data_IF_980361889872
#
_entry.id   IF_980361889872
#
_cell.length_a   1.000
_cell.length_b   1.000
_cell.length_c   1.000
_cell.angle_alpha   90.00
_cell.angle_beta   90.00
_cell.angle_gamma   90.00
#
_symmetry.space_group_name_H-M   'P 1'
#
loop_
_entity.id
_entity.type
_entity.pdbx_description
1 polymer ?
#
# COMPACT_ATOMS: atom_id res chain seq x y z
N UNK A 1 15.64 -14.65 2.15
CA UNK A 1 13.88 -13.82 1.66
C UNK A 1 14.70 -13.59 0.09
N UNK A 2 13.65 -13.53 -0.81
CA UNK A 2 13.86 -13.08 -2.29
C UNK A 2 13.32 -11.75 -2.60
N UNK A 3 14.07 -10.92 -3.36
CA UNK A 3 14.35 -9.75 -3.56
C UNK A 3 12.63 -9.02 -4.35
N UNK A 4 11.72 -8.50 -3.93
CA UNK A 4 10.38 -8.78 -5.01
C UNK A 4 10.64 -7.31 -5.61
N UNK A 5 10.98 -6.31 -4.88
CA UNK A 5 11.00 -4.74 -5.71
C UNK A 5 12.68 -4.21 -5.17
N UNK A 6 13.30 -3.60 -6.42
CA UNK A 6 14.68 -2.56 -6.28
C UNK A 6 14.22 -1.37 -7.26
N UNK A 7 14.44 -0.18 -6.49
CA UNK A 7 14.56 0.96 -6.68
C UNK A 7 16.02 1.06 -6.84
N UNK A 8 16.87 1.60 -8.18
CA UNK A 8 17.88 1.70 -8.14
C UNK A 8 18.23 3.38 -9.08
N UNK A 9 19.16 4.01 -8.10
CA UNK A 9 18.50 5.71 -8.47
C UNK A 9 17.89 6.54 -8.54
N UNK A 10 16.91 6.21 -8.37
CA UNK A 10 15.15 6.56 -8.77
C UNK A 10 15.10 8.27 -8.16
N UNK A 11 15.28 8.90 -9.48
CA UNK A 11 14.49 10.18 -9.08
C UNK A 11 13.23 10.91 -9.55
N UNK A 12 12.45 12.08 -8.87
CA UNK A 12 11.18 12.39 -9.54
C UNK A 12 11.99 14.08 -9.28
N UNK A 13 11.74 14.67 -10.59
CA UNK A 13 11.69 16.11 -10.52
C UNK A 13 10.23 16.73 -11.50
N UNK A 14 9.86 18.00 -10.92
CA UNK A 14 8.95 18.73 -11.62
C UNK A 14 9.28 20.50 -12.25
N UNK A 15 9.39 20.59 -13.47
CA UNK A 15 10.28 21.64 -13.78
C UNK A 15 11.78 21.74 -12.89
N UNK A 16 12.00 22.67 -12.48
CA UNK A 16 13.69 23.01 -11.68
C UNK A 16 13.37 22.19 -10.27
N UNK A 17 11.86 21.52 -9.74
CA UNK A 17 11.70 21.47 -8.48
C UNK A 17 12.17 20.07 -8.09
N UNK A 18 13.03 19.44 -7.47
CA UNK A 18 13.60 18.01 -7.18
C UNK A 18 12.76 17.21 -6.06
N UNK A 19 12.03 16.07 -6.42
CA UNK A 19 11.22 15.79 -4.94
C UNK A 19 11.71 14.39 -4.64
N UNK A 20 12.41 13.68 -5.27
CA UNK A 20 12.78 12.57 -4.92
C UNK A 20 14.48 12.67 -5.71
N UNK A 21 15.30 12.14 -4.84
CA UNK A 21 17.23 12.33 -5.64
C UNK A 21 17.82 10.81 -5.08
N UNK A 22 17.97 10.15 -5.96
CA UNK A 22 18.98 9.06 -5.91
C UNK A 22 18.55 8.07 -4.82
N UNK A 23 17.33 7.77 -4.97
CA UNK A 23 16.47 6.33 -4.37
C UNK A 23 16.65 5.44 -4.14
N UNK A 24 17.61 4.56 -3.68
CA UNK A 24 17.80 2.89 -3.84
C UNK A 24 17.24 2.60 -2.38
N UNK A 25 16.21 1.26 -3.10
CA UNK A 25 15.31 0.77 -1.98
C UNK A 25 15.50 -0.76 -2.42
N UNK A 26 15.03 -1.43 -1.65
CA UNK A 26 14.96 -3.06 -2.09
C UNK A 26 14.39 -3.49 -0.65
N UNK A 27 13.30 -4.50 -1.47
CA UNK A 27 12.21 -4.49 -0.44
C UNK A 27 12.22 -6.28 -0.85
N UNK A 28 11.91 -7.47 0.30
CA UNK A 28 12.06 -8.66 -0.14
C UNK A 28 10.80 -9.19 0.31
N UNK A 29 10.19 -10.38 -0.37
CA UNK A 29 9.23 -11.00 0.16
C UNK A 29 8.73 -10.87 1.70
N UNK A 30 7.57 -10.61 2.24
CA UNK A 30 7.48 -11.03 3.65
C UNK A 30 8.27 -9.57 4.54
N UNK A 31 8.40 -8.91 3.95
CA UNK A 31 9.68 -7.83 4.73
C UNK A 31 8.23 -6.78 4.84
N UNK A 32 7.87 -6.27 6.18
CA UNK A 32 7.66 -4.95 6.56
C UNK A 32 8.29 -3.63 7.03
N UNK A 33 8.47 -3.04 6.12
CA UNK A 33 9.02 -1.50 5.84
C UNK A 33 8.27 -0.22 5.82
N UNK A 34 8.58 0.51 7.02
CA UNK A 34 7.66 1.71 7.03
C UNK A 34 8.50 2.83 6.58
N UNK A 35 8.14 4.14 5.97
CA UNK A 35 8.19 4.91 5.20
C UNK A 35 8.05 6.10 6.51
N UNK A 36 9.60 6.99 6.81
CA UNK A 36 8.87 7.92 7.25
C UNK A 36 9.04 9.34 7.06
N UNK A 37 8.93 10.84 7.28
CA UNK A 37 9.90 11.70 6.80
C UNK A 37 8.82 12.98 7.11
N UNK A 38 9.29 14.34 7.02
CA UNK A 38 8.17 15.51 7.33
C UNK A 38 7.70 15.55 5.99
N UNK A 39 6.34 16.48 6.07
CA UNK A 39 5.72 16.59 5.27
C UNK A 39 6.20 17.20 4.00
N UNK A 40 5.68 17.03 2.79
CA UNK A 40 6.10 17.13 1.60
C UNK A 40 7.32 16.80 1.36
N UNK A 41 8.10 15.78 2.13
CA UNK A 41 9.28 15.20 1.59
C UNK A 41 9.32 14.35 0.17
N UNK A 42 8.37 14.13 -0.08
CA UNK A 42 7.72 13.01 -1.66
C UNK A 42 7.70 11.38 -1.08
N UNK A 43 7.12 11.26 0.36
CA UNK A 43 6.65 9.90 0.66
C UNK A 43 5.59 9.22 -0.61
N UNK A 44 4.57 10.04 -0.69
CA UNK A 44 3.56 9.54 -1.33
C UNK A 44 4.04 9.70 -2.98
N UNK A 45 4.92 10.47 -3.65
CA UNK A 45 5.04 10.78 -4.51
C UNK A 45 6.03 9.23 -5.09
N UNK A 46 7.02 8.80 -4.11
CA UNK A 46 7.33 7.36 -3.82
C UNK A 46 6.81 6.46 -3.85
N UNK A 47 5.70 6.08 -3.62
CA UNK A 47 4.47 5.13 -3.48
C UNK A 47 4.29 5.23 -5.12
N UNK A 48 3.82 6.62 -5.46
CA UNK A 48 2.69 6.19 -6.92
C UNK A 48 3.67 5.82 -7.58
N UNK A 49 5.32 6.34 -7.71
CA UNK A 49 6.35 5.72 -8.78
C UNK A 49 6.28 4.93 -8.47
N UNK A 50 6.35 3.29 -7.73
CA UNK A 50 6.41 2.40 -7.26
C UNK A 50 4.91 1.53 -7.96
N UNK A 51 3.57 2.01 -7.52
CA UNK A 51 2.91 1.80 -8.03
C UNK A 51 2.56 2.00 -9.68
N UNK A 52 3.42 2.49 -10.54
CA UNK A 52 3.14 2.68 -11.55
C UNK A 52 2.24 3.84 -11.97
N UNK A 53 2.01 4.60 -11.18
CA UNK A 53 0.78 5.43 -11.46
C UNK A 53 1.62 7.03 -12.19
N UNK A 54 2.77 7.29 -11.73
CA UNK A 54 3.44 8.24 -12.75
C UNK A 54 4.90 7.47 -12.83
N UNK A 55 6.06 7.93 -13.50
CA UNK A 55 6.80 7.35 -14.21
C UNK A 55 8.33 8.55 -13.21
N UNK A 56 9.34 7.54 -13.00
CA UNK A 56 10.20 8.18 -12.35
C UNK A 56 11.03 8.87 -13.53
N UNK A 57 11.39 10.62 -13.23
CA UNK A 57 12.39 10.95 -14.21
C UNK A 57 13.77 10.41 -14.40
N UNK A 58 14.04 9.81 -13.48
CA UNK A 58 15.64 8.77 -13.33
C UNK A 58 15.80 7.44 -12.45
N UNK A 59 16.80 6.56 -12.61
CA UNK A 59 16.54 5.57 -12.20
C UNK A 59 15.93 4.44 -12.70
N UNK A 60 15.90 3.06 -12.45
CA UNK A 60 14.99 1.93 -12.53
C UNK A 60 14.36 1.80 -11.55
N UNK A 61 13.49 0.89 -11.74
CA UNK A 61 12.50 0.00 -10.91
C UNK A 61 12.34 -1.28 -11.89
N UNK A 62 13.00 -2.22 -10.42
CA UNK A 62 12.96 -3.64 -11.02
C UNK A 62 11.60 -4.42 -9.91
N UNK A 63 11.17 -5.20 -10.67
CA UNK A 63 9.92 -5.97 -9.78
C UNK A 63 10.41 -7.26 -10.42
N UNK A 64 10.44 -8.16 -9.48
CA UNK A 64 10.97 -9.83 -10.05
C UNK A 64 11.67 -9.71 -10.38
N UNK A 65 12.70 -8.91 -10.53
CA UNK A 65 14.08 -8.78 -11.15
C UNK A 65 13.92 -8.61 -12.86
N UNK A 66 12.55 -8.33 -13.32
CA UNK A 66 12.03 -7.31 -14.52
C UNK A 66 11.80 -5.93 -14.35
N UNK A 67 12.75 -5.23 -15.53
CA UNK A 67 12.22 -3.76 -15.31
C UNK A 67 10.65 -3.70 -15.70
N UNK A 68 10.44 -2.82 -14.79
CA UNK A 68 8.51 -2.18 -15.20
C UNK A 68 8.48 -2.13 -15.86
N UNK A 69 9.00 -0.96 -17.01
CA UNK A 69 9.03 -0.61 -17.90
C UNK A 69 8.78 -1.78 -19.31
N UNK A 70 9.38 -2.75 -18.84
CA UNK A 70 8.89 -3.95 -20.24
C UNK A 70 7.71 -4.53 -19.15
N UNK A 71 7.25 -4.74 -18.55
CA UNK A 71 6.16 -5.25 -17.94
C UNK A 71 4.37 -4.44 -18.52
N UNK A 72 3.62 -5.30 -18.77
CA UNK A 72 2.48 -5.15 -19.01
C UNK A 72 1.87 -3.84 -17.59
N UNK A 73 1.68 -3.08 -17.64
CA UNK A 73 0.94 -2.40 -16.27
C UNK A 73 -0.20 -2.96 -15.91
N UNK A 74 -1.27 -3.40 -16.63
CA UNK A 74 -2.42 -4.19 -16.09
C UNK A 74 -1.67 -5.19 -14.86
N UNK A 75 -0.95 -6.25 -15.53
CA UNK A 75 0.00 -7.49 -14.85
C UNK A 75 0.60 -7.00 -13.47
N UNK A 76 1.39 -5.84 -13.86
CA UNK A 76 2.08 -5.31 -12.67
C UNK A 76 1.13 -4.83 -11.58
N UNK A 77 0.23 -3.83 -12.29
CA UNK A 77 -0.21 -3.38 -10.87
C UNK A 77 -2.02 -4.54 -10.51
N UNK A 78 -1.48 -6.07 -10.88
CA UNK A 78 -2.45 -6.82 -10.39
C UNK A 78 -1.49 -7.15 -9.09
N UNK A 79 -0.09 -7.43 -9.25
CA UNK A 79 0.92 -7.72 -8.71
C UNK A 79 1.40 -6.49 -7.42
N UNK A 80 1.19 -5.44 -7.71
CA UNK A 80 1.32 -4.45 -6.74
C UNK A 80 0.43 -3.22 -6.31
N UNK A 81 -0.14 -3.67 -5.06
CA UNK A 81 -0.79 -3.29 -4.65
C UNK A 81 -1.20 -1.32 -4.26
N UNK A 82 -2.29 -0.11 -4.56
CA UNK A 82 -1.74 0.90 -3.75
C UNK A 82 -2.82 1.24 -3.08
N UNK A 83 -3.05 1.36 -1.48
CA UNK A 83 -3.83 1.83 -0.53
C UNK A 83 -3.79 3.65 -0.89
N UNK A 84 -3.96 4.54 -1.33
CA UNK A 84 -4.49 5.91 -0.92
C UNK A 84 -4.64 6.33 0.26
N UNK A 85 -4.19 7.21 0.48
CA UNK A 85 -4.44 7.82 2.31
C UNK A 85 -5.97 8.64 1.73
N UNK A 86 -6.43 9.17 1.08
CA UNK A 86 -7.76 9.22 1.14
C UNK A 86 -9.02 8.23 0.16
N UNK A 87 -9.56 6.98 0.56
CA UNK A 87 -9.91 6.39 -0.31
C UNK A 87 -11.12 6.48 -1.07
N UNK A 88 -10.66 6.15 -2.17
CA UNK A 88 -11.63 6.39 -3.23
C UNK A 88 -12.26 5.12 -3.91
N UNK A 89 -14.02 5.38 -3.41
CA UNK A 89 -14.51 4.35 -3.93
C UNK A 89 -15.57 4.70 -5.17
N UNK A 90 -16.08 3.58 -5.52
CA UNK A 90 -16.89 3.95 -7.02
C UNK A 90 -18.69 3.61 -7.01
N UNK A 91 -18.70 3.38 -7.94
CA UNK A 91 -20.38 2.68 -8.05
C UNK A 91 -21.16 3.38 -6.75
N UNK A 92 -22.27 2.42 -6.56
CA UNK A 92 -23.47 2.80 -5.24
C UNK A 92 -22.94 2.27 -4.32
N UNK A 93 -23.04 1.21 -4.28
CA UNK A 93 -22.18 0.57 -2.68
C UNK A 93 -20.84 -0.21 -2.83
N UNK A 94 -21.01 -0.54 -0.92
CA UNK A 94 -19.60 -1.39 -0.74
C UNK A 94 -19.60 -2.88 -1.54
N UNK A 95 -20.69 -3.27 -2.36
CA UNK A 95 -20.75 -4.55 -2.80
C UNK A 95 -20.08 -4.24 -4.16
N UNK A 96 -20.20 -2.91 -4.76
CA UNK A 96 -19.32 -2.45 -6.35
C UNK A 96 -18.19 -2.66 -6.29
N UNK A 97 -17.80 -1.72 -5.05
CA UNK A 97 -16.52 -2.03 -4.87
C UNK A 97 -15.63 -3.11 -4.45
N UNK A 98 -15.86 -4.16 -3.82
CA UNK A 98 -15.32 -5.10 -3.38
C UNK A 98 -15.51 -6.17 -4.26
N UNK A 99 -16.68 -6.17 -5.29
CA UNK A 99 -16.55 -7.25 -6.68
C UNK A 99 -15.62 -6.63 -7.83
N UNK A 100 -15.58 -5.12 -7.86
CA UNK A 100 -14.51 -4.59 -8.57
C UNK A 100 -13.29 -5.74 -9.33
N UNK A 101 -12.96 -5.97 -8.43
CA UNK A 101 -11.20 -6.59 -8.05
C UNK A 101 -11.52 -8.33 -9.37
N UNK A 102 -12.88 -8.78 -9.02
CA UNK A 102 -13.19 -9.98 -9.16
C UNK A 102 -13.65 -10.10 -10.91
N UNK A 103 -14.65 -9.08 -11.30
CA UNK A 103 -15.18 -8.35 -12.37
C UNK A 103 -13.67 -7.79 -13.42
N UNK A 104 -12.61 -7.20 -13.25
CA UNK A 104 -11.59 -6.90 -13.93
C UNK A 104 -10.97 -7.91 -14.39
N UNK A 105 -10.98 -9.25 -13.55
CA UNK A 105 -10.45 -10.54 -13.71
C UNK A 105 -11.46 -11.50 -14.11
N UNK A 106 -12.38 -11.07 -14.66
CA UNK A 106 -13.52 -12.30 -14.96
C UNK A 106 -13.72 -13.31 -14.42
N UNK A 107 -13.88 -12.97 -12.95
CA UNK A 107 -14.09 -14.47 -12.42
C UNK A 107 -15.38 -13.75 -11.49
N UNK A 108 -16.22 -14.88 -10.87
CA UNK A 108 -17.45 -14.38 -10.37
C UNK A 108 -16.70 -14.47 -8.93
N UNK A 109 -17.53 -13.16 -8.30
CA UNK A 109 -17.43 -13.19 -6.41
C UNK A 109 -18.04 -14.70 -5.62
N UNK A 110 -16.63 -14.72 -4.87
CA UNK A 110 -17.19 -15.17 -3.64
C UNK A 110 -18.33 -14.84 -1.96
N UNK A 111 -19.72 -14.97 -1.98
CA UNK A 111 -20.11 -14.30 -1.37
C UNK A 111 -19.39 -14.50 0.24
N UNK A 112 -19.32 -15.60 0.51
CA UNK A 112 -19.11 -15.80 1.79
C UNK A 112 -17.23 -15.34 1.96
N UNK A 113 -16.47 -15.05 1.15
CA UNK A 113 -15.57 -14.32 1.29
C UNK A 113 -15.79 -13.50 1.36
N UNK A 114 -16.61 -12.21 0.65
CA UNK A 114 -17.08 -10.98 0.81
C UNK A 114 -16.97 -10.69 2.48
N UNK A 115 -18.42 -11.25 2.76
CA UNK A 115 -18.71 -11.29 3.92
C UNK A 115 -17.59 -11.46 5.51
N UNK A 116 -16.71 -12.78 5.11
CA UNK A 116 -15.48 -12.75 5.81
C UNK A 116 -14.86 -11.94 5.81
N UNK A 117 -13.82 -11.19 4.71
CA UNK A 117 -13.46 -10.15 4.76
C UNK A 117 -14.05 -8.50 5.52
N UNK A 118 -15.34 -8.30 5.11
CA UNK A 118 -15.77 -7.68 5.66
C UNK A 118 -15.40 -7.44 7.54
N UNK A 119 -15.96 -9.03 7.80
CA UNK A 119 -15.89 -9.24 9.44
C UNK A 119 -14.88 -9.22 9.86
N UNK A 120 -13.64 -9.98 9.23
CA UNK A 120 -12.29 -9.56 9.58
C UNK A 120 -11.78 -7.90 9.83
N UNK A 121 -12.43 -7.46 8.93
CA UNK A 121 -12.10 -5.80 9.47
C UNK A 121 -12.50 -4.90 10.45
N UNK A 122 -13.71 -5.60 11.06
CA UNK A 122 -14.80 -5.28 11.60
C UNK A 122 -16.20 -4.53 11.45
N UNK A 123 -16.46 -5.00 10.02
CA UNK A 123 -17.47 -4.04 9.21
C UNK A 123 -18.61 -5.14 9.67
N UNK A 124 -19.61 -4.89 9.41
CA UNK A 124 -20.59 -6.11 9.90
C UNK A 124 -21.69 -6.33 8.32
N UNK A 125 -22.20 -7.67 8.24
CA UNK A 125 -22.01 -7.94 7.08
C UNK A 125 -23.40 -7.12 6.20
N UNK A 126 -23.94 -6.30 6.99
CA UNK A 126 -25.20 -5.49 6.49
C UNK A 126 -24.18 -4.15 5.69
N UNK A 127 -23.14 -4.14 6.03
CA UNK A 127 -22.36 -3.27 5.79
C UNK A 127 -22.27 -3.56 3.77
N UNK A 128 -22.23 -4.29 3.56
CA UNK A 128 -22.28 -5.06 2.10
C UNK A 128 -23.46 -4.12 1.01
N UNK A 129 -24.45 -4.11 1.53
CA UNK A 129 -25.61 -3.64 1.43
C UNK A 129 -25.76 -1.87 1.15
N UNK A 130 -24.83 -1.53 1.59
CA UNK A 130 -25.02 0.49 2.69
C UNK A 130 -24.34 0.86 1.16
N UNK A 131 -25.03 2.13 0.98
CA UNK A 131 -24.44 3.15 -0.06
C UNK A 131 -23.17 3.67 0.45
N UNK A 132 -22.02 3.83 -0.57
CA UNK A 132 -20.89 4.30 -0.61
C UNK A 132 -20.89 6.33 0.45
N UNK A 133 -22.28 6.88 0.17
CA UNK A 133 -22.66 7.61 0.93
C UNK A 133 -22.71 8.16 2.46
N UNK A 134 -23.03 6.80 2.67
CA UNK A 134 -23.62 6.31 4.05
C UNK A 134 -22.24 6.00 5.11
N UNK A 135 -21.29 5.75 4.46
CA UNK A 135 -19.95 5.04 5.10
C UNK A 135 -19.64 6.74 6.07
N UNK A 136 -18.69 6.07 7.14
CA UNK A 136 -17.85 7.21 7.72
C UNK A 136 -16.52 7.17 6.91
N UNK A 137 -15.57 7.71 7.35
CA UNK A 137 -14.26 7.58 6.81
C UNK A 137 -13.71 6.49 6.63
N UNK A 138 -13.30 6.20 7.69
CA UNK A 138 -13.30 4.87 8.68
C UNK A 138 -13.37 3.40 8.15
N UNK A 139 -14.75 3.81 7.45
CA UNK A 139 -15.70 2.27 7.07
C UNK A 139 -14.85 2.52 5.75
N UNK A 140 -15.16 3.54 5.34
CA UNK A 140 -14.54 4.03 3.54
C UNK A 140 -13.25 3.33 3.06
N UNK A 141 -11.93 3.66 4.48
CA UNK A 141 -10.85 3.37 4.56
C UNK A 141 -10.72 1.63 4.29
N UNK A 142 -11.76 1.23 5.51
CA UNK A 142 -11.19 -0.40 5.50
C UNK A 142 -12.18 -1.20 4.04
N UNK A 143 -13.09 -0.40 3.19
CA UNK A 143 -13.84 -1.06 2.42
C UNK A 143 -12.61 -0.71 1.30
N UNK A 144 -11.99 0.22 1.02
CA UNK A 144 -11.04 0.55 0.06
C UNK A 144 -9.62 -0.89 0.55
N UNK A 145 -9.31 -1.11 1.49
CA UNK A 145 -8.51 -2.33 1.65
C UNK A 145 -8.55 -3.57 1.41
N UNK A 146 -9.94 -3.63 2.09
CA UNK A 146 -10.84 -5.38 1.45
C UNK A 146 -10.43 -4.83 0.26
N UNK A 147 -11.31 -4.19 -0.53
CA UNK A 147 -11.33 -4.15 -2.22
C UNK A 147 -9.36 -4.55 -2.79
N UNK A 148 -8.64 -4.07 -1.96
CA UNK A 148 -7.32 -4.03 -2.60
C UNK A 148 -6.65 -5.59 -2.45
N UNK A 149 -7.24 -6.26 -0.78
CA UNK A 149 -6.95 -7.28 -0.12
C UNK A 149 -7.75 -8.70 -1.19
N UNK A 150 -8.97 -8.42 -1.92
CA UNK A 150 -9.89 -9.65 -2.59
C UNK A 150 -8.56 -10.49 -3.14
N UNK A 151 -7.57 -9.67 -4.19
CA UNK A 151 -6.25 -10.72 -4.49
C UNK A 151 -5.42 -10.16 -4.02
N UNK A 152 -4.49 -11.35 -3.05
CA UNK A 152 -3.49 -10.72 -2.57
C UNK A 152 -1.82 -10.22 -3.36
N UNK A 153 -1.78 -9.26 -3.62
CA UNK A 153 -0.50 -8.76 -4.30
C UNK A 153 0.86 -8.87 -3.66
N UNK A 154 1.86 -9.08 -4.58
CA UNK A 154 3.29 -9.57 -3.98
C UNK A 154 3.81 -8.22 -3.03
N UNK A 155 3.33 -7.16 -3.77
CA UNK A 155 3.71 -5.72 -2.41
C UNK A 155 2.52 -4.96 -2.73
N UNK A 156 2.30 -4.69 -1.23
CA UNK A 156 1.33 -3.71 -0.77
C UNK A 156 2.07 -2.13 -0.51
N UNK A 157 1.42 -1.34 -0.51
CA UNK A 157 1.86 -0.26 -0.74
C UNK A 157 0.45 0.61 0.06
N UNK A 158 1.00 1.17 1.02
CA UNK A 158 -0.09 1.80 2.33
C UNK A 158 0.26 3.00 2.38
N UNK A 159 -0.56 4.01 2.06
CA UNK A 159 -0.51 5.53 2.14
C UNK A 159 -1.11 6.04 3.23
N UNK A 160 -0.31 6.24 4.53
CA UNK A 160 -1.55 6.79 5.88
C UNK A 160 -2.74 5.92 6.13
N UNK A 161 -2.77 4.75 5.80
CA UNK A 161 -4.64 4.60 5.59
C UNK A 161 -4.94 4.60 7.03
N UNK A 162 -4.26 4.49 7.98
CA UNK A 162 -4.98 4.72 9.31
C UNK A 162 -5.22 6.17 10.25
N UNK A 163 -4.91 7.18 9.27
CA UNK A 163 -5.20 8.35 9.77
C UNK A 163 -6.63 8.65 10.33
N UNK A 164 -7.37 8.22 9.01
CA UNK A 164 -9.21 8.26 10.21
C UNK A 164 -10.40 7.22 11.20
N UNK A 165 -8.66 6.31 11.08
CA UNK A 165 -9.57 5.39 11.94
C UNK A 165 -9.16 5.73 13.59
N UNK A 166 -9.61 5.01 14.69
CA UNK A 166 -9.91 5.09 15.55
C UNK A 166 -9.01 4.40 16.29
N UNK A 167 -8.65 4.17 17.55
CA UNK A 167 -7.30 3.38 17.75
C UNK A 167 -7.66 1.83 18.11
N UNK A 168 -9.03 1.34 18.25
CA UNK A 168 -9.27 0.18 17.92
C UNK A 168 -9.22 -0.69 17.04
N UNK A 169 -9.57 0.02 15.93
CA UNK A 169 -9.44 0.14 14.26
C UNK A 169 -8.41 0.04 14.10
N UNK A 170 -7.24 1.08 14.04
CA UNK A 170 -5.85 1.05 13.68
C UNK A 170 -5.84 -0.38 14.31
N UNK A 171 -5.52 -0.68 15.39
CA UNK A 171 -4.78 -2.27 16.07
C UNK A 171 -5.69 -3.03 14.84
N UNK A 172 -6.53 -3.50 14.49
CA UNK A 172 -6.97 -4.10 13.86
C UNK A 172 -6.22 -4.12 12.48
N UNK A 173 -6.61 -3.38 11.60
CA UNK A 173 -5.44 -3.26 10.49
C UNK A 173 -4.43 -3.65 10.67
N UNK A 174 -3.66 -3.05 11.74
CA UNK A 174 -2.19 -3.00 12.25
C UNK A 174 -2.30 -4.74 11.77
N UNK A 175 -3.13 -5.15 12.33
CA UNK A 175 -2.65 -7.04 13.04
C UNK A 175 -2.94 -7.93 11.64
N UNK A 176 -3.70 -7.77 10.78
CA UNK A 176 -4.44 -7.87 9.57
C UNK A 176 -3.30 -7.87 8.69
N UNK A 177 -2.47 -6.90 8.43
CA UNK A 177 -1.14 -6.37 7.61
C UNK A 177 -0.07 -7.13 7.95
N UNK A 178 0.11 -7.03 9.18
CA UNK A 178 1.53 -8.08 9.69
C UNK A 178 0.91 -9.55 9.40
N UNK A 179 -0.38 -10.36 9.82
CA UNK A 179 -0.71 -11.38 9.57
C UNK A 179 -0.38 -11.56 7.82
N UNK A 180 -0.68 -11.03 7.47
CA UNK A 180 -0.88 -11.15 5.80
C UNK A 180 0.97 -10.40 5.10
N UNK A 181 1.94 -9.57 5.65
CA UNK A 181 3.34 -10.04 5.88
C UNK A 181 4.16 -11.25 6.42
N UNK A 182 3.81 -11.80 6.65
CA UNK A 182 4.35 -12.98 7.71
C UNK A 182 3.83 -14.14 6.94
N UNK A 183 2.61 -14.51 7.33
CA UNK A 183 1.71 -15.73 6.84
C UNK A 183 1.57 -15.58 5.18
N UNK A 184 1.77 -14.79 3.92
CA UNK A 184 0.94 -14.77 2.58
C UNK A 184 2.70 -14.44 2.43
N UNK A 185 3.82 -13.96 2.86
CA UNK A 185 5.09 -13.47 2.32
C UNK A 185 4.60 -12.11 1.36
N UNK A 186 3.93 -11.12 1.40
CA UNK A 186 3.44 -10.57 0.96
C UNK A 186 4.75 -9.10 1.62
N UNK A 187 5.52 -8.33 0.35
CA UNK A 187 6.30 -7.28 0.76
C UNK A 187 5.19 -5.95 1.00
N UNK A 188 5.55 -5.21 2.11
CA UNK A 188 4.71 -4.12 2.39
C UNK A 188 5.70 -3.17 2.77
N UNK A 189 5.19 -1.70 2.33
CA UNK A 189 5.78 -0.44 2.25
C UNK A 189 4.64 0.21 2.69
N UNK A 190 4.35 0.79 4.26
CA UNK A 190 3.89 1.42 4.74
C UNK A 190 4.03 2.89 5.30
N UNK A 191 3.93 4.12 4.83
CA UNK A 191 3.54 5.66 5.08
C UNK A 191 2.87 5.53 6.09
N UNK A 192 3.32 6.13 7.11
CA UNK A 192 3.05 6.24 8.16
C UNK A 192 3.90 7.63 9.32
N UNK A 193 3.13 8.28 10.11
CA UNK A 193 3.71 9.00 11.20
C UNK A 193 2.99 8.71 12.44
N UNK A 194 2.52 7.31 12.51
CA UNK A 194 2.25 6.97 13.82
C UNK A 194 3.24 6.11 14.51
N UNK A 195 3.59 6.25 15.95
CA UNK A 195 4.64 6.04 16.71
C UNK A 195 4.62 4.74 16.85
N UNK A 196 3.21 3.90 17.62
CA UNK A 196 2.67 2.54 17.38
C UNK A 196 3.04 1.72 16.47
N UNK A 197 2.73 2.44 15.11
CA UNK A 197 3.04 1.44 14.03
C UNK A 197 4.51 1.49 14.02
N UNK A 198 5.27 2.06 14.12
CA UNK A 198 7.00 2.33 13.73
C UNK A 198 7.80 1.31 14.68
N UNK A 199 6.90 0.73 15.59
CA UNK A 199 7.68 0.20 16.75
C UNK A 199 7.47 -1.18 16.39
N UNK A 200 7.30 -1.70 15.61
CA UNK A 200 6.81 -3.30 14.97
C UNK A 200 6.90 -3.55 13.23
N UNK A 201 8.00 -2.27 12.73
CA UNK A 201 8.30 -2.57 11.62
C UNK A 201 9.60 -3.47 11.38
N UNK A 202 9.92 -3.98 10.53
CA UNK A 202 11.34 -4.91 10.31
C UNK A 202 12.21 -4.07 9.56
N UNK A 203 11.65 -2.33 9.68
CA UNK A 203 13.01 -1.32 8.67
C UNK A 203 12.23 0.06 9.12
N UNK A 204 12.75 0.84 8.55
CA UNK A 204 12.43 2.12 8.45
C UNK A 204 13.40 3.09 7.91
N UNK A 205 12.52 3.20 6.82
CA UNK A 205 13.16 4.51 5.79
C UNK A 205 13.26 5.68 6.33
N UNK A 206 13.64 6.70 6.25
CA UNK A 206 13.35 8.05 6.64
C UNK A 206 13.58 8.97 5.34
N UNK A 207 12.56 9.35 4.90
CA UNK A 207 12.81 10.64 3.71
C UNK A 207 13.13 12.08 4.37
N UNK A 208 14.57 12.86 4.02
CA UNK A 208 14.99 13.80 4.52
C UNK A 208 13.58 14.98 3.49
N UNK A 209 14.02 16.18 4.36
CA UNK A 209 13.01 17.56 3.78
C UNK A 209 13.70 17.98 2.94
N UNK A 210 14.40 17.64 2.49
CA UNK A 210 15.46 18.42 1.33
C UNK A 210 15.74 17.73 0.08
N UNK A 211 15.01 17.54 -0.86
CA UNK A 211 15.31 16.70 -2.25
C UNK A 211 14.66 14.97 -1.85
N UNK A 212 14.44 14.62 -0.35
CA UNK A 212 14.54 13.06 -0.94
C UNK A 212 15.15 12.19 -0.76
N UNK A 213 16.52 12.26 -0.05
CA UNK A 213 17.58 11.59 0.27
C UNK A 213 16.99 10.43 0.97
N UNK A 214 17.06 9.37 1.10
CA UNK A 214 16.87 8.32 1.95
C UNK A 214 17.91 7.76 3.11
N UNK A 215 17.45 7.81 4.30
CA UNK A 215 18.06 7.25 5.18
C UNK A 215 17.56 5.76 5.86
N UNK A 216 18.29 4.63 5.89
CA UNK A 216 17.81 3.36 6.08
C UNK A 216 18.65 3.04 7.69
N UNK A 217 17.32 2.80 8.17
CA UNK A 217 17.62 1.93 9.44
C UNK A 217 17.03 1.02 9.72
N UNK A 218 17.95 -0.34 9.46
CA UNK A 218 17.05 -1.56 10.15
C UNK A 218 17.38 -2.36 11.58
N UNK A 219 16.30 -2.22 11.68
CA UNK A 219 16.11 -3.33 13.50
C UNK A 219 16.95 -4.71 13.38
N UNK A 220 17.73 -5.03 14.14
CA UNK A 220 18.37 -6.38 14.14
C UNK A 220 16.92 -6.94 15.06
N UNK A 221 16.77 -8.24 14.43
CA UNK A 221 16.06 -9.17 15.63
C UNK A 221 16.40 -9.84 16.61
N UNK A 222 16.15 -8.91 17.48
CA UNK A 222 16.64 -9.27 18.81
C UNK A 222 16.08 -10.55 19.25
#
# INVERSE_FOLDING_TARGET
>A
MKEILQLKQVGYRIGDNTILRDINLTLREGEFTLITGPSGCGKSTLLKIIASLISPTSGTLLFDGADIERLSPEHYRQQVSYCTQTPALFGDTVYDNLIFPWQIRNQRPEPDKLLADLARFGLAAETLEKSITELSGGEKQRVSLIRNLQFLPKVLLLDEITSALDEENKHKVNDIIHHYAAEKNIAVLWVTHDRGEIRHADSVITLAANAGEMQESTRERA
#
